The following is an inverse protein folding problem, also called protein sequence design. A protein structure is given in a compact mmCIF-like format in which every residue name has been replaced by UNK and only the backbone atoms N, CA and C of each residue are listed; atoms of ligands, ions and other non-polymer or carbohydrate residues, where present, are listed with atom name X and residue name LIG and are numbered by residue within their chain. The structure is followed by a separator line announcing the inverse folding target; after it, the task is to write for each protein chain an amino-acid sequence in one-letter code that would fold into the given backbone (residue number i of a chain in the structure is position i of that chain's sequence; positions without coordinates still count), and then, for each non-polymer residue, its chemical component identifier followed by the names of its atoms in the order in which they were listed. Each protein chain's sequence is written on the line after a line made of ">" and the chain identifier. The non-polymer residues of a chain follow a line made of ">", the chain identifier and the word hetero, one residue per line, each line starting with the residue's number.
data_IF_664363316993
#
_entry.id   IF_664363316993
#
_cell.length_a   1.000
_cell.length_b   1.000
_cell.length_c   1.000
_cell.angle_alpha   90.00
_cell.angle_beta   90.00
_cell.angle_gamma   90.00
#
_symmetry.space_group_name_H-M   'P 1'
#
loop_
_entity.id
_entity.type
_entity.pdbx_description
1 polymer ?
#
# COMPACT_ATOMS: atom_id res chain seq x y z
N UNK A 1 -33.92 16.43 -81.01
CA UNK A 1 -34.62 15.34 -79.58
C UNK A 1 -33.41 15.01 -79.04
N UNK A 2 -32.66 15.77 -77.76
CA UNK A 2 -31.71 15.60 -76.93
C UNK A 2 -32.50 14.67 -75.73
N UNK A 3 -32.28 13.81 -75.13
CA UNK A 3 -32.45 13.11 -74.26
C UNK A 3 -31.41 13.49 -72.79
N UNK A 4 -32.46 13.90 -71.80
CA UNK A 4 -31.37 14.19 -70.54
C UNK A 4 -31.65 13.18 -69.78
N UNK A 5 -30.21 12.67 -69.49
CA UNK A 5 -30.18 11.80 -68.47
C UNK A 5 -30.17 12.25 -66.93
N UNK A 6 -31.48 11.88 -65.80
CA UNK A 6 -31.18 12.57 -64.50
C UNK A 6 -30.44 11.46 -63.73
N UNK A 7 -29.23 11.90 -63.87
CA UNK A 7 -28.70 10.83 -62.42
C UNK A 7 -28.76 11.26 -60.87
N UNK A 8 -29.41 9.82 -60.45
CA UNK A 8 -30.07 9.91 -59.17
C UNK A 8 -28.53 9.63 -58.08
N UNK A 9 -27.80 11.06 -57.37
CA UNK A 9 -27.00 10.55 -56.49
C UNK A 9 -27.67 10.19 -55.31
N UNK A 10 -27.40 9.14 -54.76
CA UNK A 10 -27.60 8.49 -53.70
C UNK A 10 -26.32 8.84 -52.63
N UNK A 11 -26.69 9.91 -51.68
CA UNK A 11 -25.62 10.12 -50.48
C UNK A 11 -26.10 9.27 -49.14
N UNK A 12 -25.37 8.29 -49.01
CA UNK A 12 -24.73 7.47 -48.12
C UNK A 12 -24.20 7.72 -46.86
N UNK A 13 -24.96 8.78 -45.46
CA UNK A 13 -24.70 8.90 -44.54
C UNK A 13 -24.96 8.15 -43.55
N UNK A 14 -23.15 7.62 -43.65
CA UNK A 14 -22.65 6.45 -42.72
C UNK A 14 -22.69 7.17 -41.15
N UNK A 15 -23.15 7.35 -39.98
CA UNK A 15 -23.51 7.36 -38.92
C UNK A 15 -22.73 6.54 -38.31
N UNK A 16 -21.22 7.03 -38.20
CA UNK A 16 -20.34 6.84 -36.92
C UNK A 16 -20.79 7.06 -35.71
N UNK A 17 -21.14 5.74 -35.11
CA UNK A 17 -21.67 6.06 -33.84
C UNK A 17 -20.35 6.07 -32.83
N UNK A 18 -19.56 6.69 -32.37
CA UNK A 18 -18.61 6.98 -31.75
C UNK A 18 -18.92 6.13 -30.86
N UNK A 19 -18.56 4.92 -29.94
CA UNK A 19 -18.39 4.54 -29.06
C UNK A 19 -17.61 4.97 -27.97
N UNK A 20 -18.42 5.87 -27.28
CA UNK A 20 -17.85 6.37 -25.89
C UNK A 20 -17.07 5.46 -25.19
N UNK A 21 -15.89 4.91 -25.13
CA UNK A 21 -15.80 4.31 -24.14
C UNK A 21 -15.55 4.82 -22.67
N UNK A 22 -16.50 3.96 -21.66
CA UNK A 22 -16.81 5.20 -20.29
C UNK A 22 -15.36 5.00 -19.80
N UNK A 23 -14.77 5.79 -19.70
CA UNK A 23 -13.60 5.58 -18.85
C UNK A 23 -13.64 5.01 -17.54
N UNK A 24 -13.58 3.60 -16.99
CA UNK A 24 -14.16 3.43 -15.84
C UNK A 24 -14.17 4.63 -14.66
N UNK A 25 -14.91 4.55 -14.01
CA UNK A 25 -15.18 5.45 -13.06
C UNK A 25 -13.63 5.24 -12.22
N UNK A 26 -12.93 6.12 -11.70
CA UNK A 26 -11.56 5.79 -10.84
C UNK A 26 -12.07 4.61 -9.33
N UNK A 27 -11.64 3.39 -9.55
CA UNK A 27 -11.95 2.68 -8.47
C UNK A 27 -11.10 2.98 -7.78
N UNK A 28 -11.56 3.35 -6.44
CA UNK A 28 -10.65 3.44 -5.29
C UNK A 28 -10.22 2.21 -5.01
N UNK A 29 -8.67 2.40 -5.07
CA UNK A 29 -7.54 1.53 -5.32
C UNK A 29 -6.64 1.60 -4.23
N UNK A 30 -6.87 0.38 -3.62
CA UNK A 30 -5.98 0.93 -2.09
C UNK A 30 -4.44 0.40 -2.17
N UNK A 31 -3.77 1.76 -1.76
CA UNK A 31 -2.72 2.37 -1.55
C UNK A 31 -1.90 1.63 -0.05
N UNK A 32 -0.40 1.96 -0.13
CA UNK A 32 -0.41 2.07 1.29
C UNK A 32 -0.55 3.11 1.90
N UNK A 33 -0.91 3.64 3.62
CA UNK A 33 -1.49 4.65 3.94
C UNK A 33 -2.77 4.60 4.38
N UNK A 34 -3.76 3.61 3.81
CA UNK A 34 -4.82 3.57 3.63
C UNK A 34 -5.19 3.26 5.07
N UNK A 35 -6.43 3.73 5.64
CA UNK A 35 -7.06 3.62 7.24
C UNK A 35 -7.71 1.95 6.75
N UNK A 36 -7.28 0.62 7.81
CA UNK A 36 -8.01 -0.35 7.97
C UNK A 36 -9.02 -0.52 9.22
N UNK A 37 -10.28 -1.38 9.04
CA UNK A 37 -10.81 -1.53 9.96
C UNK A 37 -11.04 -2.85 9.77
N UNK A 38 -10.97 -4.12 11.18
CA UNK A 38 -11.46 -4.97 11.50
C UNK A 38 -11.70 -5.41 12.92
N UNK A 39 -12.48 -5.78 13.73
CA UNK A 39 -12.83 -6.76 14.89
C UNK A 39 -12.84 -5.16 15.84
N UNK A 40 -13.12 -4.15 15.18
CA UNK A 40 -13.09 -2.64 16.17
C UNK A 40 -11.50 -2.28 16.16
N UNK A 41 -10.93 -2.76 15.70
CA UNK A 41 -9.23 -2.28 15.81
C UNK A 41 -9.47 -1.23 14.26
N UNK A 42 -8.42 -0.51 14.76
CA UNK A 42 -8.24 0.81 13.45
C UNK A 42 -6.41 0.55 12.97
N UNK A 43 -6.18 0.37 11.69
CA UNK A 43 -4.37 0.12 11.02
C UNK A 43 -4.46 0.65 10.16
N UNK A 44 -3.28 0.57 9.18
CA UNK A 44 -2.74 1.30 8.42
C UNK A 44 -2.42 0.15 7.19
N UNK A 45 -2.71 -0.11 5.96
CA UNK A 45 -2.22 -0.52 5.09
C UNK A 45 -0.73 -0.01 5.10
N UNK A 46 0.10 -1.40 5.10
CA UNK A 46 2.04 -0.98 4.79
C UNK A 46 2.31 -0.94 2.86
N UNK A 47 2.01 -2.08 2.53
CA UNK A 47 2.09 -2.09 1.02
C UNK A 47 1.70 -2.87 0.60
N UNK A 48 0.96 -2.49 -0.81
CA UNK A 48 0.74 -3.64 -1.92
C UNK A 48 1.64 -4.41 -2.55
N UNK A 49 1.04 -6.09 -2.34
CA UNK A 49 2.28 -6.70 -3.01
C UNK A 49 2.81 -6.34 -4.63
N UNK A 50 4.04 -6.33 -4.73
CA UNK A 50 4.52 -5.66 -5.82
C UNK A 50 4.29 -6.64 -7.19
N UNK A 51 4.25 -7.65 -7.13
CA UNK A 51 3.82 -9.21 -7.59
C UNK A 51 2.40 -9.78 -8.20
N UNK A 52 1.77 -9.32 -6.51
CA UNK A 52 0.03 -9.53 -6.45
C UNK A 52 -0.21 -8.32 -6.58
N UNK A 53 -1.16 -7.79 -7.37
CA UNK A 53 -1.96 -6.55 -7.18
C UNK A 53 -3.53 -6.69 -5.91
N UNK A 54 -3.58 -8.63 -6.09
CA UNK A 54 -4.56 -8.71 -4.79
C UNK A 54 -4.35 -8.80 -3.53
N UNK A 55 -3.37 -8.92 -2.91
CA UNK A 55 -2.18 -8.45 -1.85
C UNK A 55 -1.60 -7.28 -1.44
N UNK A 56 -2.43 -7.59 -0.16
CA UNK A 56 -1.55 -6.26 0.70
C UNK A 56 -1.24 -6.15 2.08
N UNK A 57 -0.67 -5.66 2.93
CA UNK A 57 0.11 -5.88 4.01
C UNK A 57 -0.57 -4.69 5.37
N UNK A 58 -0.11 -5.34 6.29
CA UNK A 58 -0.36 -4.19 7.37
C UNK A 58 0.13 -5.54 8.89
N UNK A 59 0.47 -4.19 10.25
CA UNK A 59 0.89 -5.20 11.09
C UNK A 59 0.16 -5.88 11.74
N UNK A 60 0.98 -7.49 11.99
CA UNK A 60 0.19 -8.66 12.23
C UNK A 60 -0.63 -8.26 13.47
N UNK A 61 -0.47 -7.79 14.58
CA UNK A 61 -1.37 -7.74 15.74
C UNK A 61 -2.81 -7.14 15.50
N UNK A 62 -2.99 -5.79 14.06
CA UNK A 62 -4.52 -5.77 13.28
C UNK A 62 -5.17 -6.73 13.30
N UNK A 63 -4.37 -7.77 12.88
CA UNK A 63 -5.97 -9.44 13.22
C UNK A 63 -5.87 -9.58 14.52
N UNK A 64 -7.38 -10.34 14.24
CA UNK A 64 -7.65 -11.16 15.79
C UNK A 64 -8.18 -12.10 14.91
N UNK A 65 -7.62 -13.52 15.86
CA UNK A 65 -8.36 -14.66 15.76
C UNK A 65 -9.71 -14.66 15.81
N UNK A 66 -10.34 -15.25 14.27
CA UNK A 66 -11.21 -15.45 14.28
C UNK A 66 -12.01 -14.56 13.18
N UNK A 67 -11.60 -13.55 13.58
CA UNK A 67 -12.07 -12.21 12.40
C UNK A 67 -11.15 -12.20 11.28
N UNK A 68 -11.54 -12.16 9.89
CA UNK A 68 -10.68 -12.27 8.99
C UNK A 68 -11.15 -11.05 8.23
N UNK A 69 -12.45 -10.05 8.36
CA UNK A 69 -12.90 -9.14 7.61
C UNK A 69 -11.90 -8.03 7.77
N UNK A 70 -11.64 -7.52 6.68
CA UNK A 70 -11.02 -6.20 6.77
C UNK A 70 -11.94 -4.91 5.80
N UNK A 71 -12.13 -3.85 6.68
CA UNK A 71 -13.10 -2.76 5.70
C UNK A 71 -12.13 -1.41 5.40
N UNK A 72 -12.54 -0.51 4.30
CA UNK A 72 -12.43 0.79 4.61
C UNK A 72 -13.25 1.37 5.00
N UNK A 73 -13.72 1.88 6.18
CA UNK A 73 -14.52 3.03 6.40
C UNK A 73 -16.36 1.29 6.35
N UNK A 74 -17.20 1.56 5.85
CA UNK A 74 -18.26 0.94 5.38
C UNK A 74 -18.23 0.00 4.18
N UNK A 75 -16.89 -0.10 3.46
CA UNK A 75 -16.64 -0.99 2.50
C UNK A 75 -15.80 -1.70 2.64
N UNK A 76 -16.48 -3.50 2.44
CA UNK A 76 -15.69 -4.35 2.61
C UNK A 76 -14.36 -4.74 2.01
N UNK A 77 -13.06 -4.70 2.17
CA UNK A 77 -12.36 -4.82 0.78
C UNK A 77 -11.39 -6.09 0.59
N UNK A 78 -11.41 -6.86 1.59
CA UNK A 78 -10.70 -8.19 1.54
C UNK A 78 -10.89 -9.19 3.16
N UNK A 79 -10.12 -9.74 2.86
CA UNK A 79 -9.58 -11.30 4.14
C UNK A 79 -8.17 -11.17 4.72
N UNK A 80 -7.76 -10.86 5.96
CA UNK A 80 -6.39 -11.48 6.36
C UNK A 80 -6.20 -12.53 5.95
N UNK A 81 -5.04 -13.50 5.84
CA UNK A 81 -4.71 -14.55 5.37
C UNK A 81 -3.99 -15.05 6.61
N UNK A 82 -4.00 -15.44 7.76
CA UNK A 82 -3.65 -16.36 8.83
C UNK A 82 -2.47 -17.05 8.50
N UNK A 83 -2.05 -17.62 7.40
CA UNK A 83 -1.48 -18.74 7.19
C UNK A 83 0.11 -17.68 6.86
N UNK A 84 -0.20 -16.60 6.60
CA UNK A 84 1.18 -15.61 5.97
C UNK A 84 0.74 -14.89 6.93
N UNK A 85 1.09 -14.88 8.55
CA UNK A 85 1.02 -13.99 9.80
C UNK A 85 2.74 -14.38 10.65
N UNK A 86 3.11 -13.37 10.32
CA UNK A 86 4.56 -13.35 10.71
C UNK A 86 4.95 -12.73 12.11
N UNK A 87 4.58 -13.13 13.26
CA UNK A 87 5.03 -12.41 14.81
C UNK A 87 6.24 -12.01 14.89
N UNK A 88 7.13 -12.69 14.38
CA UNK A 88 8.51 -11.99 14.51
C UNK A 88 8.69 -10.07 13.86
N UNK A 89 8.27 -10.47 13.00
CA UNK A 89 8.09 -9.19 12.17
C UNK A 89 6.69 -7.98 11.91
N UNK A 90 5.84 -8.91 12.94
CA UNK A 90 5.07 -8.27 13.31
C UNK A 90 3.89 -7.99 11.95
N UNK A 91 3.66 -8.66 10.83
CA UNK A 91 2.84 -8.71 9.96
C UNK A 91 2.00 -9.76 9.26
N UNK A 92 0.70 -9.37 8.63
CA UNK A 92 -0.09 -10.03 8.32
C UNK A 92 -0.60 -9.80 6.92
N UNK A 93 -0.45 -10.48 5.69
CA UNK A 93 -1.16 -10.42 4.70
C UNK A 93 -2.68 -10.27 4.72
N UNK A 94 -3.52 -9.14 3.45
CA UNK A 94 -4.49 -9.35 3.47
C UNK A 94 -5.08 -9.68 1.98
N UNK A 95 -5.64 -10.24 1.48
CA UNK A 95 -6.37 -10.67 -0.03
C UNK A 95 -7.70 -10.02 0.00
N UNK A 96 -7.42 -8.61 -0.96
CA UNK A 96 -8.74 -8.19 -1.77
C UNK A 96 -8.98 -8.73 -2.37
N UNK A 97 -10.67 -8.31 -2.03
CA UNK A 97 -11.43 -9.00 -3.11
C UNK A 97 -11.65 -8.76 -4.56
N UNK A 98 -12.12 -9.26 -5.71
CA UNK A 98 -11.35 -8.87 -6.96
C UNK A 98 -12.22 -7.81 -7.89
N UNK A 99 -12.68 -7.04 -6.55
CA UNK A 99 -13.46 -5.91 -7.73
C UNK A 99 -12.58 -4.99 -6.96
N UNK A 100 -11.69 -4.79 -6.29
CA UNK A 100 -10.67 -3.78 -5.01
C UNK A 100 -9.62 -4.02 -5.67
N UNK A 101 -8.87 -3.02 -6.35
CA UNK A 101 -7.53 -2.63 -6.98
C UNK A 101 -6.80 -2.38 -5.31
N UNK A 102 -5.59 -2.64 -5.87
CA UNK A 102 -4.48 -2.27 -5.42
C UNK A 102 -3.32 -1.62 -6.17
N UNK A 103 -2.73 -0.46 -5.94
CA UNK A 103 -1.81 0.10 -6.33
C UNK A 103 -0.20 0.48 -5.62
N UNK A 104 0.84 0.37 -6.00
CA UNK A 104 2.22 0.18 -5.41
C UNK A 104 2.38 1.92 -5.53
N UNK A 105 1.78 2.11 -4.53
CA UNK A 105 2.00 3.69 -4.52
C UNK A 105 1.41 3.84 -3.11
N UNK A 106 2.31 5.09 -2.36
CA UNK A 106 1.68 6.12 -1.13
C UNK A 106 -0.10 6.65 -1.17
N UNK A 107 -0.65 6.84 -0.55
CA UNK A 107 -1.18 7.74 -0.52
C UNK A 107 -1.28 8.95 -0.83
N UNK A 108 -0.35 9.52 -1.09
CA UNK A 108 0.36 10.69 -1.71
C UNK A 108 0.66 11.00 -3.13
N UNK A 109 0.06 9.54 -3.77
CA UNK A 109 -0.07 8.97 -5.27
C UNK A 109 1.47 9.07 -5.53
N UNK A 110 2.26 9.15 -4.52
CA UNK A 110 3.95 8.95 -4.95
C UNK A 110 4.22 7.57 -4.90
N UNK A 111 5.23 6.66 -6.06
CA UNK A 111 5.20 5.36 -6.65
C UNK A 111 6.16 4.90 -5.10
N UNK A 112 6.17 3.66 -4.66
CA UNK A 112 7.02 2.64 -3.86
C UNK A 112 7.87 2.39 -5.08
N UNK A 113 9.28 2.84 -4.68
CA UNK A 113 10.13 2.01 -5.42
C UNK A 113 10.90 1.21 -4.39
N UNK A 114 12.24 0.50 -5.00
CA UNK A 114 12.89 -0.90 -4.37
C UNK A 114 13.12 -0.54 -3.37
N UNK A 115 12.89 -1.36 -2.28
CA UNK A 115 12.81 -1.02 -0.56
C UNK A 115 14.73 -1.11 -0.26
N UNK A 116 14.97 -0.87 0.64
CA UNK A 116 16.32 -0.77 1.24
C UNK A 116 15.97 -0.52 2.83
N UNK A 117 16.86 -0.93 3.51
CA UNK A 117 17.07 -0.68 5.03
C UNK A 117 17.81 0.21 5.56
N UNK A 118 16.95 1.37 6.42
CA UNK A 118 17.48 2.35 6.63
C UNK A 118 18.95 2.48 7.48
N UNK A 119 19.46 3.55 7.50
CA UNK A 119 20.78 3.75 8.57
C UNK A 119 20.55 4.74 9.76
N UNK A 120 20.94 3.90 11.23
CA UNK A 120 20.73 4.93 12.23
C UNK A 120 21.44 6.42 11.76
N UNK A 121 20.63 7.39 12.17
CA UNK A 121 20.83 9.13 11.98
C UNK A 121 20.39 9.12 10.56
N UNK A 122 19.59 8.47 9.77
CA UNK A 122 18.69 8.94 8.37
C UNK A 122 17.75 9.19 8.96
N UNK A 123 16.84 10.22 8.02
CA UNK A 123 15.32 10.90 8.37
C UNK A 123 14.46 9.70 7.67
N UNK A 124 13.91 9.43 7.81
CA UNK A 124 12.09 8.63 7.68
C UNK A 124 11.21 9.40 7.94
N UNK A 125 10.11 9.07 7.01
CA UNK A 125 9.22 9.02 7.51
C UNK A 125 7.99 7.61 7.69
N UNK A 126 6.57 7.94 7.98
CA UNK A 126 5.48 7.62 7.76
C UNK A 126 4.48 8.07 7.16
N UNK A 127 3.21 7.33 6.66
CA UNK A 127 1.94 7.74 6.34
C UNK A 127 0.81 6.79 7.10
N UNK A 128 0.77 7.44 8.42
CA UNK A 128 -0.19 6.96 9.10
C UNK A 128 -1.65 7.27 9.32
N UNK A 129 -2.75 6.27 9.29
CA UNK A 129 -3.94 6.48 9.53
C UNK A 129 -4.28 7.56 10.52
N UNK A 130 -3.98 7.70 11.59
CA UNK A 130 -4.17 8.92 12.50
C UNK A 130 -3.17 9.96 12.14
N UNK A 131 -2.14 9.82 12.59
CA UNK A 131 -1.20 11.01 12.40
C UNK A 131 -0.73 11.49 10.71
N UNK A 132 -0.93 10.85 10.07
CA UNK A 132 -0.87 11.56 8.41
C UNK A 132 0.90 10.99 8.80
N UNK A 133 0.95 12.18 7.58
CA UNK A 133 2.15 12.08 7.79
C UNK A 133 3.74 12.45 9.01
N UNK A 134 4.17 12.05 8.97
CA UNK A 134 5.15 12.32 10.06
C UNK A 134 6.56 11.41 9.93
N UNK A 135 7.57 12.81 10.29
CA UNK A 135 8.90 12.42 9.51
C UNK A 135 9.60 11.98 11.12
N UNK A 136 10.49 11.71 11.08
CA UNK A 136 11.65 11.22 12.28
C UNK A 136 13.00 10.80 12.09
N UNK A 137 13.74 10.53 13.01
CA UNK A 137 15.54 10.55 13.26
C UNK A 137 15.26 8.64 13.74
N UNK A 138 16.31 8.09 12.86
CA UNK A 138 16.44 6.65 12.98
C UNK A 138 17.42 6.53 13.82
N UNK A 139 16.83 5.89 15.25
CA UNK A 139 17.98 5.81 16.22
C UNK A 139 18.53 5.06 16.84
N UNK A 140 18.56 3.67 16.08
CA UNK A 140 18.82 2.42 15.96
C UNK A 140 17.97 1.28 14.81
N UNK A 141 19.15 -0.04 14.29
CA UNK A 141 18.82 -0.79 13.63
C UNK A 141 18.90 -2.22 13.93
N UNK A 142 18.69 -3.17 13.52
CA UNK A 142 18.86 -4.70 14.00
C UNK A 142 18.78 -5.45 12.71
N UNK A 143 18.98 -6.43 12.74
CA UNK A 143 18.63 -7.23 11.14
C UNK A 143 17.01 -7.52 11.40
N UNK A 144 16.21 -7.71 12.34
CA UNK A 144 14.57 -7.36 12.09
C UNK A 144 14.09 -6.06 12.68
N UNK A 145 14.44 -5.29 13.06
CA UNK A 145 13.81 -3.97 13.67
C UNK A 145 14.77 -3.06 13.45
N UNK A 146 13.84 -1.22 13.50
CA UNK A 146 14.53 -0.40 13.78
C UNK A 146 13.80 0.66 15.04
N UNK A 147 14.25 1.40 15.19
CA UNK A 147 13.83 2.39 16.61
C UNK A 147 13.65 4.09 15.40
N UNK A 148 12.69 4.72 15.57
CA UNK A 148 12.49 5.87 15.23
C UNK A 148 12.16 6.62 16.35
N UNK A 149 12.53 7.86 16.38
CA UNK A 149 11.88 9.24 17.43
C UNK A 149 11.52 10.33 16.10
N UNK A 150 9.80 9.50 16.21
CA UNK A 150 8.56 10.11 16.23
C UNK A 150 7.08 10.34 16.15
N UNK A 151 6.27 10.99 16.18
CA UNK A 151 5.06 11.31 16.32
C UNK A 151 4.18 9.88 15.58
N UNK A 152 3.80 9.03 16.79
CA UNK A 152 2.51 8.34 16.31
C UNK A 152 1.19 8.03 17.27
N UNK A 153 0.14 7.53 16.88
CA UNK A 153 -0.74 7.27 17.73
C UNK A 153 -1.71 6.44 17.05
N UNK A 154 -2.28 5.77 18.17
CA UNK A 154 -3.44 4.36 17.95
C UNK A 154 -4.12 4.65 16.24
N UNK A 155 -3.82 3.86 15.72
CA UNK A 155 -4.17 3.28 14.23
C UNK A 155 -3.05 3.29 12.83
N UNK A 156 -2.01 4.13 14.02
CA UNK A 156 -0.78 3.84 12.88
C UNK A 156 0.01 2.86 12.59
N UNK A 157 0.18 1.50 13.49
CA UNK A 157 -0.23 0.71 13.28
C UNK A 157 0.09 -0.08 11.76
N UNK A 158 1.08 -0.92 10.93
CA UNK A 158 0.91 -1.21 10.40
C UNK A 158 1.16 0.06 9.10
N UNK A 159 1.66 0.93 9.22
CA UNK A 159 2.21 2.54 8.06
C UNK A 159 3.02 1.85 8.06
N UNK A 160 2.78 2.28 6.51
CA UNK A 160 4.46 2.31 6.15
C UNK A 160 5.56 2.93 6.37
N UNK A 161 7.01 2.95 6.78
CA UNK A 161 8.12 3.66 6.83
C UNK A 161 8.70 3.82 5.68
N UNK A 162 9.18 4.92 4.94
CA UNK A 162 9.64 5.24 4.38
C UNK A 162 10.84 6.46 4.29
N UNK A 163 12.01 6.61 2.98
CA UNK A 163 12.47 7.49 2.59
C UNK A 163 12.37 7.75 1.36
N UNK A 164 12.77 9.31 1.58
CA UNK A 164 13.09 10.30 0.47
C UNK A 164 14.23 10.18 -0.25
N UNK A 165 15.12 10.03 -1.22
CA UNK A 165 16.27 10.13 -1.53
C UNK A 165 16.66 11.96 -1.77
N UNK A 166 15.84 12.46 -2.12
CA UNK A 166 16.11 14.32 -2.51
C UNK A 166 14.62 15.01 -2.46
N UNK A 167 14.91 15.81 -1.91
CA UNK A 167 13.68 16.80 -2.52
C UNK A 167 13.28 16.96 -3.64
N UNK A 168 12.03 17.08 -3.94
CA UNK A 168 11.52 16.82 -5.25
C UNK A 168 12.07 15.40 -6.00
N UNK A 169 12.50 14.05 -5.29
CA UNK A 169 12.45 12.98 -5.90
C UNK A 169 10.47 12.58 -6.23
N UNK A 170 10.60 11.84 -7.47
CA UNK A 170 9.51 11.52 -7.73
C UNK A 170 9.51 9.72 -7.30
N UNK A 171 8.70 9.45 -5.89
CA UNK A 171 8.70 8.24 -5.13
C UNK A 171 9.28 8.10 -4.39
N UNK A 172 9.10 6.98 -3.52
CA UNK A 172 9.78 6.67 -2.12
C UNK A 172 9.79 5.03 -1.45
N UNK A 173 11.49 5.15 -1.02
CA UNK A 173 11.74 3.51 -0.65
C UNK A 173 11.33 3.39 0.54
N UNK A 174 10.45 2.05 0.82
CA UNK A 174 10.10 1.63 1.78
C UNK A 174 11.48 0.75 2.89
N UNK A 175 11.52 1.21 3.76
CA UNK A 175 12.25 0.84 4.72
C UNK A 175 11.79 0.11 6.15
N UNK A 176 10.26 -0.05 6.10
CA UNK A 176 9.90 -0.95 6.82
C UNK A 176 8.43 -0.58 7.21
N UNK A 177 7.70 -0.92 8.44
CA UNK A 177 6.35 -0.87 8.78
C UNK A 177 6.14 -0.72 10.44
N UNK A 178 5.53 0.40 10.86
CA UNK A 178 4.81 0.45 12.01
C UNK A 178 4.73 -0.96 12.82
N UNK A 179 5.17 -0.91 14.10
CA UNK A 179 4.76 -2.08 14.96
C UNK A 179 3.72 -1.69 15.94
N UNK A 180 4.88 -0.52 16.91
CA UNK A 180 4.78 -0.14 18.23
C UNK A 180 5.43 1.06 19.06
N UNK A 181 4.56 1.90 19.81
CA UNK A 181 5.16 2.90 20.17
C UNK A 181 5.95 2.09 21.89
N UNK A 182 7.64 2.88 22.32
CA UNK A 182 8.12 2.48 23.49
C UNK A 182 7.11 3.12 24.32
N UNK A 183 6.64 2.59 25.28
CA UNK A 183 6.11 2.65 26.69
C UNK A 183 6.82 3.60 27.48
N UNK A 184 8.03 3.34 27.73
CA UNK A 184 9.19 4.05 28.56
C UNK A 184 10.04 5.07 27.74
N UNK A 185 9.55 5.55 26.20
CA UNK A 185 10.18 6.51 25.45
C UNK A 185 9.39 7.19 24.61
N UNK A 186 8.34 8.30 25.22
CA UNK A 186 7.46 8.85 24.31
C UNK A 186 7.53 9.81 22.88
N UNK A 187 7.39 9.39 22.18
CA UNK A 187 7.47 9.83 20.47
C UNK A 187 8.72 9.09 19.97
N UNK A 188 8.94 7.50 20.45
CA UNK A 188 9.92 6.59 20.01
C UNK A 188 9.34 5.40 19.65
N UNK A 189 8.75 4.92 18.33
CA UNK A 189 8.54 3.72 17.86
C UNK A 189 9.31 2.83 17.60
N UNK A 190 8.63 1.45 17.37
CA UNK A 190 9.49 0.48 16.89
C UNK A 190 8.84 -0.21 15.22
N UNK A 191 9.47 -0.26 14.69
CA UNK A 191 9.20 -0.76 12.86
C UNK A 191 10.03 -1.62 12.78
N UNK A 192 9.59 -2.98 12.08
CA UNK A 192 10.28 -3.99 11.63
C UNK A 192 10.44 -3.91 10.28
N UNK A 193 12.20 -4.24 9.70
CA UNK A 193 12.89 -4.01 8.81
C UNK A 193 11.92 -4.09 7.53
N UNK A 194 12.29 -3.66 6.33
CA UNK A 194 11.82 -3.80 4.70
C UNK A 194 12.56 -5.13 4.54
N UNK A 195 14.07 -5.64 5.43
CA UNK A 195 15.01 -6.91 5.14
C UNK A 195 14.33 -8.21 5.54
N UNK A 196 13.53 -7.89 6.92
CA UNK A 196 13.08 -8.89 7.84
C UNK A 196 11.58 -9.24 7.10
N UNK A 197 10.72 -8.39 6.98
CA UNK A 197 9.84 -8.70 5.88
C UNK A 197 9.80 -9.52 4.77
N UNK A 198 10.48 -9.07 3.41
CA UNK A 198 11.42 -9.13 2.06
C UNK A 198 11.98 -11.45 2.76
N UNK A 199 12.62 -11.24 3.55
CA UNK A 199 13.27 -12.86 4.03
C UNK A 199 11.69 -13.68 4.11
N UNK A 200 10.58 -12.98 5.55
CA UNK A 200 9.59 -13.93 5.61
C UNK A 200 8.72 -13.80 4.08
N UNK A 201 8.61 -12.89 3.08
CA UNK A 201 7.97 -13.34 2.33
C UNK A 201 8.07 -13.85 1.20
N UNK A 202 9.72 -14.30 0.84
CA UNK A 202 10.32 -15.05 0.17
C UNK A 202 10.50 -16.53 0.36
N UNK A 203 10.31 -16.74 1.71
CA UNK A 203 10.09 -17.84 2.36
C UNK A 203 8.60 -18.18 2.10
N UNK A 204 7.85 -17.62 2.33
CA UNK A 204 6.28 -18.10 1.95
C UNK A 204 5.91 -18.28 0.53
N UNK A 205 6.59 -16.84 0.14
CA UNK A 205 5.44 -17.37 -1.41
C UNK A 205 6.65 -17.52 -2.45
N UNK A 206 7.77 -18.21 -2.20
CA UNK A 206 8.92 -18.64 -2.94
C UNK A 206 9.05 -17.44 -4.24
N UNK A 207 9.18 -16.23 -4.00
CA UNK A 207 9.68 -15.04 -4.66
C UNK A 207 10.93 -14.54 -3.83
N UNK A 208 11.83 -14.24 -4.60
CA UNK A 208 13.05 -13.08 -4.65
C UNK A 208 12.29 -11.93 -4.73
N UNK A 209 12.55 -10.81 -3.65
CA UNK A 209 12.01 -9.57 -3.91
C UNK A 209 13.65 -9.26 -3.73
N UNK A 210 13.97 -9.20 -5.19
CA UNK A 210 15.04 -8.52 -5.24
C UNK A 210 15.43 -7.25 -4.97
N UNK A 211 16.37 -7.22 -3.89
CA UNK A 211 17.14 -5.54 -3.66
C UNK A 211 18.12 -5.81 -4.12
N UNK A 212 18.29 -5.68 -5.37
CA UNK A 212 19.53 -4.79 -6.32
C UNK A 212 19.60 -3.60 -6.26
#
# INVERSE_FOLDING_TARGET
>A
MRRILTALAAALMATITALATATPANALAITAGFMITSGGRWCTVSFPDPQNPTIVYTAGHCYKDGITEVSLGNIKIGQFIPEIHDPATDLIAIRLYSNIPSEYSLMSREPLLDPWVPNEGSTVCKYGATTQETCGTVLSVDDTKFAVQMPADHGDSGAPIYERLKPGSKGVHVVGTVISEDPRRPGVIYCSTIGAINNFLSQTWGTDWDMD
#
